data_IF_050090252765
#
_entry.id   IF_050090252765
#
_cell.length_a   1.000
_cell.length_b   1.000
_cell.length_c   1.000
_cell.angle_alpha   90.00
_cell.angle_beta   90.00
_cell.angle_gamma   90.00
#
_symmetry.space_group_name_H-M   'P 1'
#
loop_
_entity.id
_entity.type
_entity.pdbx_description
1 polymer ?
#
# COMPACT_ATOMS: atom_id res chain seq x y z
N UNK A 1 -0.75 -0.30 7.47
CA UNK A 1 0.49 0.76 6.82
C UNK A 1 -0.19 1.85 7.18
N UNK A 2 0.27 2.84 7.29
CA UNK A 2 0.32 4.00 7.69
C UNK A 2 0.96 5.12 6.60
N UNK A 3 0.40 5.67 5.31
CA UNK A 3 1.30 7.01 4.71
C UNK A 3 0.69 8.08 4.76
N UNK A 4 1.57 9.13 4.69
CA UNK A 4 1.08 10.55 4.79
C UNK A 4 1.66 11.25 3.27
N UNK A 5 1.04 12.13 2.71
CA UNK A 5 1.54 13.23 2.36
C UNK A 5 1.22 14.75 2.41
N UNK A 6 1.95 15.26 2.74
CA UNK A 6 1.35 16.46 3.61
C UNK A 6 0.86 16.29 4.87
N UNK A 7 -0.05 17.11 4.51
CA UNK A 7 -1.38 17.18 5.69
C UNK A 7 -1.80 15.57 5.58
N UNK A 8 -2.65 14.80 4.82
CA UNK A 8 -2.75 13.97 4.49
C UNK A 8 -2.64 12.80 5.07
N UNK A 9 -3.28 11.85 5.64
CA UNK A 9 -2.65 10.52 5.86
C UNK A 9 -3.71 9.34 5.72
N UNK A 10 -3.31 8.26 5.35
CA UNK A 10 -4.13 7.27 5.21
C UNK A 10 -3.47 5.62 5.62
N UNK A 11 -4.09 5.17 5.98
CA UNK A 11 -3.84 3.75 7.35
C UNK A 11 -4.69 2.61 6.10
N UNK A 12 -4.00 1.62 6.16
CA UNK A 12 -4.63 -0.03 5.33
C UNK A 12 -3.85 -1.01 6.50
N UNK A 13 -4.94 -1.95 6.36
CA UNK A 13 -4.15 -3.65 6.82
C UNK A 13 -2.94 -3.30 6.29
N UNK A 14 -1.81 -4.28 6.95
CA UNK A 14 -0.51 -4.89 6.46
C UNK A 14 -0.91 -5.86 5.49
N UNK A 15 -1.59 -6.08 4.74
CA UNK A 15 -2.25 -7.33 3.89
C UNK A 15 -2.17 -6.89 2.75
N UNK A 16 -1.60 -7.34 1.54
CA UNK A 16 -1.45 -7.72 0.54
C UNK A 16 -2.62 -8.33 -0.04
N UNK A 17 -3.72 -8.06 -0.81
CA UNK A 17 -4.60 -8.79 -1.32
C UNK A 17 -4.48 -9.66 -2.30
N UNK A 18 -3.32 -10.05 -2.86
CA UNK A 18 -2.52 -10.60 -3.68
C UNK A 18 -2.80 -12.46 -3.61
N UNK A 19 -1.77 -12.27 -2.25
CA UNK A 19 -1.30 -13.59 -1.07
C UNK A 19 -1.67 -13.61 -0.08
N UNK A 20 -2.29 -12.09 0.52
CA UNK A 20 -1.85 -11.92 2.45
C UNK A 20 -0.82 -12.01 2.30
N UNK A 21 0.23 -11.62 2.04
CA UNK A 21 1.77 -11.39 2.47
C UNK A 21 2.04 -9.93 3.30
N UNK A 22 2.45 -9.18 4.06
CA UNK A 22 2.58 -7.85 4.48
C UNK A 22 3.21 -7.16 3.39
N UNK A 23 2.66 -6.03 3.25
CA UNK A 23 3.02 -4.92 2.28
C UNK A 23 4.79 -3.98 2.82
N UNK A 24 5.36 -4.36 3.40
CA UNK A 24 6.17 -3.89 4.15
C UNK A 24 7.19 -5.34 4.62
N UNK A 25 8.25 -5.28 4.16
CA UNK A 25 9.30 -6.42 4.71
C UNK A 25 10.33 -5.68 5.57
N UNK A 26 10.70 -4.30 5.79
CA UNK A 26 10.98 -4.05 6.88
C UNK A 26 9.94 -2.65 7.52
N UNK A 27 9.86 -2.33 8.80
CA UNK A 27 8.81 -1.51 9.73
C UNK A 27 9.05 -0.09 8.61
N UNK A 28 7.97 0.48 8.10
CA UNK A 28 8.08 1.67 7.45
C UNK A 28 8.29 2.26 5.72
N UNK A 29 9.17 0.73 4.98
CA UNK A 29 9.24 0.64 3.83
C UNK A 29 8.56 -0.06 2.98
N UNK A 30 6.91 1.02 2.64
CA UNK A 30 5.77 0.47 2.19
C UNK A 30 5.54 1.29 0.89
N UNK A 31 6.23 2.03 1.02
CA UNK A 31 6.51 3.11 -0.82
C UNK A 31 7.83 2.41 -1.83
N UNK A 32 7.05 2.92 -3.17
CA UNK A 32 8.03 2.65 -4.12
C UNK A 32 9.26 3.66 -3.62
N UNK A 33 10.25 3.79 -4.66
CA UNK A 33 11.40 4.38 -4.43
C UNK A 33 10.80 5.65 -4.88
N UNK A 34 9.88 6.07 -6.08
CA UNK A 34 9.55 7.12 -6.18
C UNK A 34 8.62 8.19 -5.47
N UNK A 35 8.16 7.56 -4.14
CA UNK A 35 7.17 7.87 -2.93
C UNK A 35 5.77 8.07 -3.52
N UNK A 36 6.03 7.64 -4.60
CA UNK A 36 4.26 7.80 -5.11
C UNK A 36 3.08 7.32 -4.91
N UNK A 37 3.67 5.83 -4.66
CA UNK A 37 2.54 4.67 -4.29
C UNK A 37 2.88 4.01 -3.34
N UNK A 38 1.75 3.22 -2.78
CA UNK A 38 2.30 2.05 -2.17
C UNK A 38 2.69 0.82 -2.81
N UNK A 39 3.86 0.36 -1.98
CA UNK A 39 4.46 -0.56 -2.82
C UNK A 39 4.60 -2.09 -1.93
N UNK A 40 4.28 -3.45 -2.16
CA UNK A 40 4.00 -4.80 -1.83
C UNK A 40 5.61 -4.85 -1.75
N UNK A 41 6.39 -5.45 -0.89
CA UNK A 41 7.83 -5.54 -1.15
C UNK A 41 8.17 -6.66 -1.92
N UNK A 42 7.18 -7.99 -1.91
CA UNK A 42 7.18 -9.11 -2.67
C UNK A 42 7.64 -9.20 -3.83
N UNK A 43 5.97 -8.76 -4.87
CA UNK A 43 5.85 -8.95 -6.04
C UNK A 43 5.57 -7.74 -6.83
N UNK A 44 6.34 -6.26 -5.92
CA UNK A 44 6.62 -5.26 -6.40
C UNK A 44 4.83 -4.45 -6.84
N UNK A 45 3.71 -5.09 -6.51
CA UNK A 45 2.29 -4.61 -6.68
C UNK A 45 2.66 -3.23 -6.08
N UNK A 46 2.00 -2.40 -7.31
CA UNK A 46 1.56 -0.40 -6.54
C UNK A 46 0.42 -0.78 -6.52
N UNK A 47 0.17 0.23 -5.46
CA UNK A 47 -1.38 0.62 -5.05
C UNK A 47 -1.64 2.24 -4.63
N UNK A 48 -2.52 2.92 -5.33
CA UNK A 48 -2.43 4.15 -5.03
C UNK A 48 -2.44 4.83 -3.52
N UNK A 49 -2.11 5.61 -3.07
CA UNK A 49 -2.23 6.06 -1.96
C UNK A 49 -3.58 6.63 -0.90
N UNK A 50 -4.63 7.12 -1.78
CA UNK A 50 -5.85 7.58 -1.42
C UNK A 50 -6.81 6.44 -0.90
N UNK A 51 -7.16 5.45 -2.07
CA UNK A 51 -7.95 5.11 -1.97
C UNK A 51 -7.56 2.91 -1.79
N UNK A 52 -6.27 2.95 -2.07
CA UNK A 52 -5.42 1.56 -1.82
C UNK A 52 -6.14 0.98 -3.17
N UNK A 53 -6.03 1.50 -4.49
CA UNK A 53 -6.02 0.78 -5.65
C UNK A 53 -5.15 0.45 -5.94
N UNK A 54 -5.18 -1.03 -6.58
CA UNK A 54 -3.87 -1.66 -7.03
C UNK A 54 -3.85 -1.18 -9.07
N UNK A 55 -2.70 -0.55 -8.96
CA UNK A 55 -2.60 -0.24 -10.56
C UNK A 55 -1.30 -0.91 -11.20
N UNK A 56 -0.77 -1.35 -10.61
CA UNK A 56 0.49 -2.24 -11.08
C UNK A 56 0.66 -3.65 -10.31
N UNK A 57 0.88 -4.89 -11.39
CA UNK A 57 1.28 -6.11 -10.53
C UNK A 57 0.25 -6.94 -10.54
N UNK A 58 0.49 -7.67 -9.70
CA UNK A 58 -0.48 -9.50 -10.15
C UNK A 58 -1.59 -9.11 -9.29
N UNK A 59 -2.25 -8.61 -8.78
CA UNK A 59 -3.52 -7.90 -7.63
C UNK A 59 -4.32 -6.78 -8.52
N UNK A 60 -3.57 -6.43 -10.02
CA UNK A 60 -4.24 -5.39 -10.74
C UNK A 60 -6.00 -5.38 -10.62
N UNK A 61 -6.63 -4.36 -10.12
CA UNK A 61 -7.79 -4.02 -9.58
C UNK A 61 -8.29 -4.49 -8.13
N UNK A 62 -7.59 -4.92 -7.73
CA UNK A 62 -8.04 -5.09 -6.25
C UNK A 62 -7.40 -3.63 -5.22
N UNK A 63 -8.42 -4.01 -4.41
CA UNK A 63 -7.93 -2.59 -3.29
C UNK A 63 -7.27 -3.17 -1.88
N UNK A 64 -6.55 -2.07 -1.29
CA UNK A 64 -5.97 -2.74 0.02
C UNK A 64 -7.18 -2.37 0.94
N UNK A 65 -7.18 -3.31 2.23
CA UNK A 65 -8.49 -3.01 3.28
C UNK A 65 -7.68 -1.91 4.16
N UNK A 66 -8.96 -0.76 4.00
CA UNK A 66 -8.94 0.59 4.44
C UNK A 66 -9.19 0.21 5.82
N UNK A 67 -7.96 1.02 6.52
CA UNK A 67 -8.05 1.19 8.44
C UNK A 67 -8.80 3.06 8.92
N UNK A 68 -9.71 2.86 9.15
CA UNK A 68 -9.97 4.69 9.49
C UNK A 68 -8.86 5.74 10.03
N UNK A 69 -8.54 6.73 10.13
CA UNK A 69 -8.03 7.37 11.06
C UNK A 69 -8.38 8.35 11.32
N UNK A 70 -7.90 9.22 12.69
CA UNK A 70 -8.77 10.39 12.88
C UNK A 70 -7.82 11.56 12.76
#
# INVERSE_FOLDING_TARGET
VVVRRGAQVWAYENRCPHTGAPLDWRPGQVLNPEGTHIQCALHLAQFQMDDGLCIHGPCLGQSLQAVPVE
#
